data_IF_879638249251
#
_entry.id   IF_879638249251
#
_cell.length_a   1.000
_cell.length_b   1.000
_cell.length_c   1.000
_cell.angle_alpha   90.00
_cell.angle_beta   90.00
_cell.angle_gamma   90.00
#
_symmetry.space_group_name_H-M   'P 1'
#
loop_
_entity.id
_entity.type
_entity.pdbx_description
1 polymer ?
#
# COMPACT_ATOMS: atom_id res chain seq x y z
N UNK A 1 -27.98 2.82 29.05
CA UNK A 1 -26.59 3.02 29.32
C UNK A 1 -26.16 3.47 27.81
N UNK A 2 -26.09 4.82 27.19
CA UNK A 2 -25.86 5.05 25.89
C UNK A 2 -24.56 5.06 25.38
N UNK A 3 -23.90 4.13 24.96
CA UNK A 3 -22.62 3.97 25.19
C UNK A 3 -22.06 4.59 23.78
N UNK A 4 -21.42 5.73 24.05
CA UNK A 4 -20.49 6.40 23.21
C UNK A 4 -19.82 5.70 22.67
N UNK A 5 -19.69 5.69 20.95
CA UNK A 5 -19.11 4.80 20.27
C UNK A 5 -17.90 6.33 20.08
N UNK A 6 -16.36 5.52 20.35
CA UNK A 6 -15.63 6.20 20.75
C UNK A 6 -15.31 6.89 19.35
N UNK A 7 -15.42 8.52 19.57
CA UNK A 7 -15.00 9.35 17.95
C UNK A 7 -14.15 8.93 17.21
N UNK A 8 -12.98 8.48 17.66
CA UNK A 8 -12.13 8.15 17.22
C UNK A 8 -11.46 6.72 17.23
N UNK A 9 -10.91 5.89 16.09
CA UNK A 9 -10.47 4.30 16.55
C UNK A 9 -9.44 4.49 17.22
N UNK A 10 -9.10 3.00 18.16
CA UNK A 10 -8.61 3.12 19.47
C UNK A 10 -7.16 2.69 18.51
N UNK A 11 -6.45 2.26 17.21
CA UNK A 11 -5.51 2.35 16.26
C UNK A 11 -5.88 2.84 14.97
N UNK A 12 -4.95 3.62 14.23
CA UNK A 12 -4.94 3.67 12.63
C UNK A 12 -4.21 2.69 12.34
N UNK A 13 -4.76 1.85 11.27
CA UNK A 13 -4.30 0.49 10.75
C UNK A 13 -4.43 1.44 9.51
N UNK A 14 -3.11 0.90 9.13
CA UNK A 14 -2.35 1.75 7.20
C UNK A 14 -1.86 0.59 6.72
N UNK A 15 -2.56 -0.55 5.13
CA UNK A 15 -1.39 -1.52 4.75
C UNK A 15 -1.37 -0.76 3.48
N UNK A 16 -0.11 -0.99 3.23
CA UNK A 16 0.43 -0.78 2.01
C UNK A 16 0.25 -2.10 0.71
N UNK A 17 -0.02 -1.52 -0.59
CA UNK A 17 -0.16 -3.17 -0.73
C UNK A 17 0.75 -2.68 -2.62
N UNK A 18 1.94 -2.92 -1.92
CA UNK A 18 2.72 -2.71 -3.50
C UNK A 18 2.67 -4.03 -4.55
N UNK A 19 2.14 -3.11 -5.87
CA UNK A 19 1.79 -3.61 -7.09
C UNK A 19 3.53 -4.76 -7.49
N UNK A 20 3.28 -5.59 -8.16
CA UNK A 20 4.81 -6.45 -7.96
C UNK A 20 4.38 -7.12 -9.48
N UNK A 21 3.74 -6.71 -10.40
CA UNK A 21 3.58 -6.53 -12.10
C UNK A 21 4.83 -6.17 -12.72
N UNK A 22 4.85 -6.64 -14.12
CA UNK A 22 5.40 -6.59 -14.73
C UNK A 22 6.18 -4.99 -14.96
N UNK A 23 4.79 -4.05 -15.11
CA UNK A 23 5.20 -2.81 -14.84
C UNK A 23 6.21 -1.57 -13.95
N UNK A 24 5.96 -2.92 -13.06
CA UNK A 24 6.88 -1.88 -11.47
C UNK A 24 8.72 -2.51 -12.03
N UNK A 25 8.81 -3.31 -12.58
CA UNK A 25 10.31 -3.19 -13.13
C UNK A 25 10.63 -2.70 -14.31
N UNK A 26 9.77 -1.51 -14.92
CA UNK A 26 10.37 -0.57 -15.85
C UNK A 26 10.78 0.57 -15.44
N UNK A 27 11.44 1.49 -16.24
CA UNK A 27 12.00 2.94 -15.52
C UNK A 27 11.08 3.40 -15.44
N UNK A 28 10.74 4.45 -14.67
CA UNK A 28 9.25 5.39 -14.24
C UNK A 28 10.56 6.88 -14.47
N UNK A 29 11.59 7.23 -13.62
CA UNK A 29 12.60 8.20 -13.78
C UNK A 29 14.13 8.09 -13.92
N UNK A 30 14.75 9.16 -14.73
CA UNK A 30 16.15 9.02 -14.95
C UNK A 30 16.18 10.11 -13.60
N UNK A 31 17.28 9.55 -12.78
CA UNK A 31 17.67 10.55 -11.74
C UNK A 31 19.03 11.16 -12.28
N UNK A 32 19.15 12.87 -12.55
CA UNK A 32 20.06 13.34 -13.24
C UNK A 32 20.80 13.75 -11.77
N UNK A 33 21.55 13.33 -11.17
CA UNK A 33 22.27 14.06 -9.59
C UNK A 33 22.69 15.16 -10.63
N UNK A 34 22.45 16.45 -10.27
CA UNK A 34 22.88 17.79 -10.48
C UNK A 34 23.91 17.91 -10.27
N UNK A 35 24.71 17.16 -9.61
CA UNK A 35 26.22 17.38 -9.48
C UNK A 35 27.16 18.36 -10.24
N UNK A 36 26.57 19.66 -10.20
CA UNK A 36 26.34 20.85 -10.34
C UNK A 36 27.77 20.79 -11.76
N UNK A 37 27.89 21.13 -12.41
CA UNK A 37 29.08 21.37 -13.95
C UNK A 37 30.47 21.00 -13.37
N UNK A 38 30.69 21.11 -12.41
CA UNK A 38 31.97 21.47 -11.92
C UNK A 38 33.47 20.40 -12.57
N UNK A 39 33.33 20.97 -14.09
CA UNK A 39 34.25 19.71 -14.43
C UNK A 39 35.65 20.79 -13.68
N UNK A 40 36.23 19.88 -12.99
CA UNK A 40 37.75 20.13 -12.06
C UNK A 40 38.72 18.80 -11.93
N UNK A 41 39.79 19.27 -11.75
CA UNK A 41 40.43 17.66 -11.80
C UNK A 41 40.07 17.37 -10.07
N UNK A 42 39.85 15.84 -10.14
CA UNK A 42 38.86 15.04 -8.95
C UNK A 42 37.84 14.71 -9.06
N UNK A 43 37.26 15.24 -9.95
CA UNK A 43 36.03 15.18 -10.17
C UNK A 43 35.50 13.49 -10.44
N UNK A 44 34.52 12.53 -9.79
CA UNK A 44 34.45 11.51 -10.35
C UNK A 44 33.09 11.63 -10.99
N UNK A 45 32.48 11.87 -12.51
CA UNK A 45 31.33 11.88 -12.90
C UNK A 45 30.19 10.78 -12.55
N UNK A 46 29.53 11.10 -12.12
CA UNK A 46 28.63 10.51 -11.48
C UNK A 46 27.55 9.75 -13.03
N UNK A 47 27.26 8.36 -12.54
CA UNK A 47 26.50 7.61 -13.74
C UNK A 47 25.03 7.85 -13.43
N UNK A 48 24.46 8.41 -14.25
CA UNK A 48 23.05 8.61 -14.08
C UNK A 48 22.25 7.09 -13.59
N UNK A 49 21.42 7.02 -12.75
CA UNK A 49 20.84 6.67 -12.11
C UNK A 49 19.37 6.53 -12.39
N UNK A 50 18.84 5.44 -13.01
CA UNK A 50 17.37 4.65 -13.63
C UNK A 50 16.77 4.33 -12.68
N UNK A 51 15.66 4.78 -12.21
CA UNK A 51 14.80 4.11 -11.02
C UNK A 51 13.85 3.90 -11.47
N UNK A 52 13.19 2.48 -11.43
CA UNK A 52 12.16 2.02 -11.88
C UNK A 52 10.57 2.25 -10.52
N UNK A 53 9.74 1.59 -11.22
CA UNK A 53 8.18 2.31 -11.01
C UNK A 53 8.34 1.35 -9.72
N UNK A 54 8.84 0.27 -9.43
CA UNK A 54 9.42 -0.51 -7.95
C UNK A 54 10.13 0.61 -7.26
N UNK A 55 11.16 1.07 -7.51
CA UNK A 55 11.88 1.52 -6.62
C UNK A 55 11.42 2.61 -6.06
N UNK A 56 10.87 3.92 -6.94
CA UNK A 56 10.14 4.82 -6.63
C UNK A 56 9.01 4.74 -5.98
N UNK A 57 8.59 3.38 -5.77
CA UNK A 57 7.18 3.09 -4.77
C UNK A 57 8.05 2.47 -3.35
N UNK A 58 8.87 1.76 -3.43
CA UNK A 58 9.11 1.46 -2.17
C UNK A 58 9.79 2.90 -1.58
N UNK A 59 10.68 3.53 -1.96
CA UNK A 59 11.41 4.76 -1.22
C UNK A 59 9.88 6.13 -1.15
N UNK A 60 9.07 5.70 -1.86
CA UNK A 60 7.66 6.81 -1.46
C UNK A 60 6.98 5.99 0.09
N UNK A 61 6.19 4.61 0.04
CA UNK A 61 6.90 4.05 0.76
C UNK A 61 6.77 4.43 2.13
N UNK A 62 8.53 3.43 2.03
CA UNK A 62 9.22 3.85 3.27
C UNK A 62 9.96 5.66 3.42
N UNK A 63 9.67 6.33 3.03
CA UNK A 63 9.75 8.30 3.33
C UNK A 63 8.27 8.40 3.98
N UNK A 64 6.84 7.61 4.10
CA UNK A 64 5.67 7.96 4.51
C UNK A 64 6.24 6.95 5.41
N UNK A 65 6.45 6.37 6.13
CA UNK A 65 6.69 5.11 7.21
C UNK A 65 7.60 6.14 7.92
N UNK A 66 8.49 6.45 7.51
CA UNK A 66 9.65 7.27 8.44
C UNK A 66 8.76 8.77 8.74
N UNK A 67 8.23 9.48 8.20
CA UNK A 67 7.68 10.55 8.66
C UNK A 67 6.41 10.01 9.62
N UNK A 68 5.39 9.18 9.81
CA UNK A 68 4.20 9.11 10.44
C UNK A 68 5.68 8.66 11.85
N UNK A 69 6.27 7.52 11.53
CA UNK A 69 6.81 7.29 12.64
C UNK A 69 7.35 7.94 13.77
N UNK A 70 8.28 8.79 12.72
CA UNK A 70 9.06 10.41 13.90
C UNK A 70 8.16 10.92 14.46
N UNK A 71 6.62 11.08 13.90
CA UNK A 71 5.29 12.33 14.20
C UNK A 71 4.62 11.74 15.43
N UNK A 72 4.15 10.60 15.33
CA UNK A 72 3.44 9.97 16.08
C UNK A 72 4.28 8.62 17.32
N UNK A 73 3.26 8.76 18.15
CA UNK A 73 3.88 7.72 18.94
C UNK A 73 3.71 6.14 18.23
N UNK A 74 4.28 5.56 18.45
CA UNK A 74 4.60 4.00 18.35
C UNK A 74 3.02 3.77 18.84
N UNK A 75 2.50 2.48 18.00
CA UNK A 75 1.44 2.13 18.63
C UNK A 75 0.13 2.74 18.37
N UNK A 76 -0.13 4.16 17.80
CA UNK A 76 -0.90 5.00 17.35
C UNK A 76 -1.56 4.93 15.94
N UNK A 77 -0.61 4.88 14.94
CA UNK A 77 -0.36 4.58 13.83
C UNK A 77 0.28 3.84 13.54
N UNK A 78 -0.37 2.23 13.39
CA UNK A 78 0.02 1.08 12.71
C UNK A 78 0.60 0.65 11.25
N UNK A 79 1.74 0.39 10.79
CA UNK A 79 1.90 0.51 9.43
C UNK A 79 1.96 -0.70 9.31
N UNK A 80 1.63 -1.87 7.56
CA UNK A 80 2.01 -3.18 7.28
C UNK A 80 2.17 -2.66 5.92
N UNK A 81 3.18 -3.23 5.25
CA UNK A 81 3.29 -3.90 3.98
C UNK A 81 3.07 -4.74 3.20
N UNK A 82 2.32 -4.55 1.98
CA UNK A 82 2.34 -6.04 1.73
C UNK A 82 2.73 -6.27 0.08
N UNK A 83 3.83 -6.74 -0.66
CA UNK A 83 4.15 -7.01 -1.85
C UNK A 83 3.29 -7.95 -2.61
N UNK A 84 2.50 -7.83 -3.80
CA UNK A 84 1.48 -8.44 -4.65
C UNK A 84 0.88 -9.89 -3.49
N UNK A 85 0.96 -11.36 -4.04
CA UNK A 85 0.19 -11.92 -3.30
C UNK A 85 1.43 -12.66 -1.98
N UNK A 86 2.32 -11.93 -1.72
CA UNK A 86 3.24 -12.45 -0.94
C UNK A 86 2.68 -12.65 0.03
N UNK A 87 3.12 -13.87 1.43
CA UNK A 87 3.01 -13.80 2.81
C UNK A 87 3.77 -13.13 3.74
N UNK A 88 3.02 -12.17 4.38
CA UNK A 88 3.79 -11.42 4.80
C UNK A 88 3.63 -11.35 6.60
N UNK A 89 4.67 -12.01 7.60
CA UNK A 89 4.28 -12.63 8.65
C UNK A 89 4.34 -11.27 9.75
N UNK A 90 3.92 -11.48 10.51
CA UNK A 90 4.03 -10.58 11.85
C UNK A 90 2.59 -9.68 12.23
N UNK A 91 1.84 -9.39 13.18
CA UNK A 91 1.02 -8.52 13.37
C UNK A 91 1.16 -6.97 13.80
N UNK A 92 0.39 -6.61 14.68
CA UNK A 92 0.57 -4.85 14.62
C UNK A 92 1.36 -4.68 16.02
N UNK A 93 2.21 -5.39 16.45
CA UNK A 93 3.21 -4.86 17.50
C UNK A 93 4.02 -3.84 17.48
N UNK A 94 4.38 -3.16 18.54
CA UNK A 94 5.45 -1.40 18.49
C UNK A 94 6.68 -2.06 17.68
N UNK A 95 7.07 -3.30 18.34
CA UNK A 95 8.58 -3.62 18.04
C UNK A 95 8.59 -3.80 16.16
N UNK A 96 7.62 -3.94 15.54
CA UNK A 96 7.27 -4.41 14.26
C UNK A 96 7.32 -2.71 13.47
N UNK A 97 6.86 -2.05 13.93
CA UNK A 97 6.77 -0.71 13.42
C UNK A 97 7.89 -0.05 13.48
N UNK A 98 8.82 -0.37 12.54
CA UNK A 98 10.34 0.34 12.49
C UNK A 98 10.46 0.18 10.91
N UNK A 99 11.58 0.83 10.48
CA UNK A 99 11.73 1.02 8.88
C UNK A 99 12.59 -0.66 8.67
N UNK A 100 13.35 -1.46 9.57
CA UNK A 100 13.86 -2.64 9.36
C UNK A 100 12.96 -3.32 9.05
N UNK A 101 11.64 -4.06 9.60
CA UNK A 101 10.77 -4.68 9.80
C UNK A 101 10.11 -4.45 8.61
N UNK A 102 9.89 -3.18 7.78
CA UNK A 102 9.04 -2.85 6.44
C UNK A 102 10.01 -3.13 5.50
N UNK A 103 11.35 -2.82 5.46
CA UNK A 103 12.56 -2.73 4.67
C UNK A 103 12.48 -4.87 4.75
N UNK A 104 12.46 -5.57 5.36
CA UNK A 104 12.54 -6.71 5.49
C UNK A 104 11.61 -7.30 4.49
N UNK A 105 10.29 -7.09 4.39
CA UNK A 105 8.98 -7.90 4.13
C UNK A 105 9.76 -7.65 2.44
N UNK A 106 9.92 -6.11 1.79
CA UNK A 106 10.25 -5.66 0.86
C UNK A 106 10.97 -6.73 -0.01
N UNK A 107 12.73 -6.65 0.92
CA UNK A 107 13.79 -7.66 0.51
C UNK A 107 13.63 -9.13 0.43
N UNK A 108 13.15 -9.55 1.08
CA UNK A 108 12.18 -11.10 1.15
C UNK A 108 11.30 -11.61 0.02
N UNK A 109 11.05 -10.21 -1.02
CA UNK A 109 10.08 -10.60 -2.30
C UNK A 109 10.79 -10.43 -3.15
N UNK A 110 11.84 -9.37 -3.51
CA UNK A 110 12.80 -8.45 -3.90
C UNK A 110 12.07 -7.89 -5.02
N UNK A 111 12.89 -7.62 -6.04
CA UNK A 111 12.10 -6.94 -7.12
C UNK A 111 11.41 -7.55 -8.10
N UNK A 112 10.42 -6.97 -8.90
CA UNK A 112 9.81 -7.63 -9.73
C UNK A 112 10.33 -8.29 -11.34
N UNK A 113 9.99 -8.66 -11.75
CA UNK A 113 10.13 -9.51 -13.02
C UNK A 113 9.56 -8.97 -14.19
N UNK A 114 10.00 -8.57 -15.69
CA UNK A 114 9.23 -8.30 -16.95
C UNK A 114 8.69 -9.43 -16.96
N UNK A 115 8.73 -11.04 -16.49
CA UNK A 115 8.40 -12.31 -17.05
C UNK A 115 6.92 -12.91 -16.07
N UNK A 116 6.78 -11.66 -15.01
CA UNK A 116 5.84 -12.03 -14.50
C UNK A 116 4.36 -11.66 -14.51
N UNK A 117 3.67 -12.66 -14.73
CA UNK A 117 2.42 -12.79 -15.77
C UNK A 117 1.13 -12.04 -14.88
N UNK A 118 1.24 -11.94 -13.42
CA UNK A 118 -0.35 -11.78 -12.44
C UNK A 118 0.93 -10.68 -11.49
N UNK A 119 0.15 -9.49 -11.62
CA UNK A 119 0.38 -8.57 -10.57
C UNK A 119 0.29 -8.38 -8.71
N UNK A 120 -0.26 -10.10 -8.59
CA UNK A 120 -0.63 -10.10 -7.55
C UNK A 120 -1.49 -9.08 -6.75
N UNK A 121 -2.28 -7.58 -7.13
CA UNK A 121 -2.47 -6.98 -6.24
C UNK A 121 -3.73 -7.58 -5.63
N UNK A 122 -4.76 -7.86 -6.25
CA UNK A 122 -5.68 -8.33 -5.54
C UNK A 122 -5.75 -9.39 -4.51
N UNK A 123 -5.09 -10.15 -4.40
CA UNK A 123 -4.26 -11.04 -3.50
C UNK A 123 -3.54 -10.59 -2.59
N UNK A 124 -2.77 -9.10 -2.58
CA UNK A 124 -2.18 -8.46 -2.13
C UNK A 124 -3.51 -7.47 -0.97
N UNK A 125 -4.30 -7.21 -1.84
CA UNK A 125 -5.79 -6.53 -1.05
C UNK A 125 -6.61 -7.33 -0.38
N UNK A 126 -6.79 -8.76 -0.29
CA UNK A 126 -7.17 -9.55 0.25
C UNK A 126 -6.17 -10.39 1.37
N UNK A 127 -4.86 -9.86 1.49
CA UNK A 127 -4.44 -9.94 2.70
C UNK A 127 -3.94 -8.94 2.91
N UNK A 128 -4.28 -7.73 2.54
CA UNK A 128 -4.06 -6.52 3.77
C UNK A 128 -5.61 -6.25 4.70
N UNK A 129 -6.51 -6.83 3.61
CA UNK A 129 -8.12 -6.99 4.77
C UNK A 129 -7.94 -7.86 6.09
N UNK A 130 -7.61 -8.99 5.68
CA UNK A 130 -7.26 -10.00 6.86
C UNK A 130 -6.17 -9.16 7.84
N UNK A 131 -5.23 -9.02 7.42
CA UNK A 131 -4.10 -8.48 8.70
C UNK A 131 -5.04 -7.03 9.32
N UNK A 132 -6.01 -6.53 8.42
CA UNK A 132 -6.99 -5.26 9.43
C UNK A 132 -7.70 -5.73 9.85
N UNK A 133 -8.21 -6.95 9.58
CA UNK A 133 -9.10 -7.90 10.60
C UNK A 133 -8.13 -8.09 11.92
N UNK A 134 -6.99 -8.10 12.02
CA UNK A 134 -6.57 -8.51 13.45
C UNK A 134 -6.43 -7.85 14.03
N UNK A 135 -6.61 -7.39 15.26
CA UNK A 135 -6.69 -6.47 16.27
C UNK A 135 -5.16 -5.85 16.81
N UNK A 136 -4.92 -4.56 17.20
CA UNK A 136 -4.18 -4.43 17.34
C UNK A 136 -3.75 -4.27 19.26
N UNK A 137 -2.99 -4.43 19.85
CA UNK A 137 -2.22 -4.93 21.19
C UNK A 137 -3.56 -3.62 21.59
N UNK A 138 -3.52 -2.71 21.26
CA UNK A 138 -4.03 -1.54 21.69
C UNK A 138 -5.60 -2.28 21.56
N UNK A 139 -6.33 -1.93 21.09
CA UNK A 139 -7.61 -2.75 20.47
C UNK A 139 -7.92 -4.01 21.45
N UNK A 140 -7.22 -4.65 21.33
CA UNK A 140 -7.61 -5.95 22.06
C UNK A 140 -7.89 -6.09 24.11
N UNK A 141 -6.72 -4.58 24.10
CA UNK A 141 -6.83 -4.34 25.68
C UNK A 141 -8.35 -3.61 26.07
N UNK A 142 -8.40 -3.12 25.14
CA UNK A 142 -10.05 -2.10 24.98
C UNK A 142 -11.10 -2.86 24.91
N UNK A 143 -10.60 -4.06 24.21
CA UNK A 143 -12.01 -5.20 23.86
C UNK A 143 -12.73 -5.70 25.25
N UNK A 144 -12.00 -5.95 26.02
CA UNK A 144 -11.90 -6.49 27.29
C UNK A 144 -13.33 -5.79 28.05
N UNK A 145 -13.84 -4.66 27.61
CA UNK A 145 -14.81 -3.55 28.72
C UNK A 145 -15.17 -3.28 27.43
N UNK A 146 -15.18 -2.45 26.47
CA UNK A 146 -15.60 -1.60 25.27
C UNK A 146 -16.01 -2.17 23.98
N UNK A 147 -17.00 -2.01 23.26
CA UNK A 147 -17.19 -2.70 21.47
C UNK A 147 -15.87 -1.42 21.31
N UNK A 148 -15.00 -2.43 20.58
CA UNK A 148 -14.04 -1.85 19.21
C UNK A 148 -14.53 -1.92 17.98
N UNK A 149 -14.96 -0.73 17.14
CA UNK A 149 -15.15 -0.53 15.98
C UNK A 149 -13.66 -0.55 14.97
N UNK A 150 -13.71 -2.01 14.41
CA UNK A 150 -12.42 -2.24 13.53
C UNK A 150 -12.33 -1.47 12.11
N UNK A 151 -11.27 -0.44 12.33
CA UNK A 151 -11.73 0.14 11.06
C UNK A 151 -10.04 0.25 10.26
N UNK A 152 -9.82 0.11 8.99
CA UNK A 152 -8.77 0.58 8.31
C UNK A 152 -8.27 0.97 7.16
N UNK A 153 -7.43 0.95 6.52
CA UNK A 153 -7.30 1.65 5.34
C UNK A 153 -6.06 0.88 4.85
N UNK A 154 -6.30 0.72 3.52
CA UNK A 154 -5.61 -0.04 2.30
C UNK A 154 -5.07 1.29 1.41
N UNK A 155 -3.70 1.24 1.36
CA UNK A 155 -3.24 2.41 0.24
C UNK A 155 -2.34 1.26 -1.32
N UNK A 156 -2.97 0.91 -2.31
CA UNK A 156 -2.62 0.43 -3.59
C UNK A 156 -1.64 1.30 -4.43
N UNK A 157 -0.46 0.53 -5.36
CA UNK A 157 0.07 1.70 -5.21
C UNK A 157 0.53 0.37 -6.99
N UNK A 158 0.00 0.48 -7.79
CA UNK A 158 -0.24 -0.56 -9.11
C UNK A 158 -0.57 0.38 -10.25
N UNK A 159 0.29 0.27 -11.43
CA UNK A 159 -0.31 0.55 -13.04
C UNK A 159 -2.06 0.25 -13.64
N UNK A 160 -2.60 0.93 -13.62
CA UNK A 160 -3.83 0.76 -14.37
C UNK A 160 -3.17 0.79 -15.30
N UNK A 161 -4.57 -0.14 -16.38
CA UNK A 161 -4.04 0.81 -17.65
C UNK A 161 -5.73 0.91 -18.36
N UNK A 162 -6.07 1.21 -17.58
CA UNK A 162 -8.23 1.52 -18.27
C UNK A 162 -8.93 1.57 -17.22
N UNK A 163 -10.09 2.61 -17.47
CA UNK A 163 -11.26 2.62 -16.35
C UNK A 163 -11.82 1.34 -15.98
N UNK A 164 -11.75 0.49 -17.23
CA UNK A 164 -12.38 -1.20 -17.03
C UNK A 164 -11.43 -1.80 -15.94
N UNK A 165 -10.30 -1.80 -15.97
CA UNK A 165 -9.67 -2.31 -15.01
C UNK A 165 -9.40 -1.85 -13.50
N UNK A 166 -9.98 -0.46 -13.60
CA UNK A 166 -10.30 0.22 -12.39
C UNK A 166 -11.65 -0.33 -11.76
N UNK A 167 -12.68 -0.29 -12.65
CA UNK A 167 -13.83 -0.87 -12.12
C UNK A 167 -13.86 -2.35 -11.19
N UNK A 168 -12.98 -3.52 -12.47
CA UNK A 168 -13.01 -4.71 -12.12
C UNK A 168 -12.25 -4.69 -10.50
N UNK A 169 -11.06 -3.96 -10.57
CA UNK A 169 -10.55 -3.78 -9.17
C UNK A 169 -11.33 -3.31 -8.28
N UNK A 170 -12.27 -2.54 -8.09
CA UNK A 170 -12.92 -1.80 -7.14
C UNK A 170 -13.95 -3.08 -6.82
N UNK A 171 -14.86 -3.75 -8.26
CA UNK A 171 -15.84 -4.74 -7.63
C UNK A 171 -14.80 -6.04 -7.06
N UNK A 172 -13.28 -6.43 -7.66
CA UNK A 172 -12.86 -7.44 -6.43
C UNK A 172 -12.82 -6.75 -5.08
N UNK A 173 -12.43 -5.64 -4.80
CA UNK A 173 -12.22 -5.12 -3.49
C UNK A 173 -13.44 -5.49 -2.75
N UNK A 174 -14.76 -5.34 -3.33
CA UNK A 174 -16.05 -5.16 -2.66
C UNK A 174 -16.02 -6.87 -2.35
N UNK A 175 -15.75 -7.63 -3.50
CA UNK A 175 -16.33 -9.34 -3.09
C UNK A 175 -15.11 -9.31 -2.01
N UNK A 176 -13.97 -9.47 -2.34
CA UNK A 176 -13.22 -9.67 -1.17
C UNK A 176 -13.28 -9.38 0.10
N UNK A 177 -13.92 -8.29 0.36
CA UNK A 177 -14.42 -7.69 1.84
C UNK A 177 -15.14 -8.35 2.33
N UNK A 178 -16.18 -8.87 1.22
CA UNK A 178 -17.45 -9.29 1.94
C UNK A 178 -17.06 -10.91 2.66
N UNK A 179 -15.92 -11.54 1.82
CA UNK A 179 -15.32 -12.79 2.40
C UNK A 179 -14.84 -12.86 3.64
N UNK A 180 -13.90 -11.49 3.27
CA UNK A 180 -12.69 -11.62 4.63
C UNK A 180 -13.64 -10.99 5.68
N UNK A 181 -14.80 -10.32 5.64
CA UNK A 181 -15.32 -9.85 7.03
C UNK A 181 -16.38 -10.79 7.05
N UNK A 182 -17.25 -12.46 6.89
CA UNK A 182 -17.44 -13.15 6.92
C UNK A 182 -16.82 -14.41 7.38
N UNK A 183 -15.15 -14.94 7.19
CA UNK A 183 -13.95 -15.52 7.41
C UNK A 183 -13.69 -15.12 9.00
N UNK A 184 -14.06 -14.00 9.14
CA UNK A 184 -13.26 -12.89 10.13
C UNK A 184 -14.45 -13.35 11.82
N UNK A 185 -15.86 -13.23 10.95
CA UNK A 185 -16.93 -13.51 11.93
C UNK A 185 -17.25 -14.65 12.22
N UNK A 186 -16.99 -15.66 11.50
CA UNK A 186 -16.60 -17.13 11.52
C UNK A 186 -15.54 -17.54 12.89
N UNK A 187 -14.41 -16.55 12.89
CA UNK A 187 -12.91 -17.56 13.19
C UNK A 187 -13.43 -17.27 14.66
N UNK A 188 -14.44 -16.77 15.41
CA UNK A 188 -13.91 -17.20 16.83
C UNK A 188 -13.44 -16.59 17.67
N UNK A 189 -12.31 -15.96 17.16
CA UNK A 189 -11.45 -15.77 17.78
C UNK A 189 -10.98 -13.95 17.85
N UNK A 190 -11.28 -13.89 19.45
CA UNK A 190 -11.08 -12.62 20.41
C UNK A 190 -9.68 -11.57 19.66
N UNK A 191 -8.95 -12.41 18.89
CA UNK A 191 -8.01 -11.22 18.05
C UNK A 191 -8.69 -10.51 16.63
N UNK A 192 -9.54 -11.20 16.46
CA UNK A 192 -10.02 -11.35 14.67
C UNK A 192 -11.35 -10.87 15.09
N UNK A 193 -11.41 -9.44 14.31
CA UNK A 193 -12.73 -8.44 13.95
C UNK A 193 -12.91 -8.35 12.50
N UNK A 194 -14.19 -8.29 11.67
CA UNK A 194 -14.94 -7.83 11.00
C UNK A 194 -14.17 -6.02 10.63
N UNK A 195 -14.03 -5.47 9.32
CA UNK A 195 -13.84 -4.09 9.22
C UNK A 195 -15.51 -3.63 9.39
N UNK A 196 -15.60 -2.94 10.24
CA UNK A 196 -16.50 -2.12 9.74
C UNK A 196 -16.63 -0.67 9.15
N UNK A 197 -15.47 -0.75 8.80
CA UNK A 197 -15.50 0.72 8.07
C UNK A 197 -13.84 0.23 7.44
N UNK A 198 -13.66 0.39 5.56
CA UNK A 198 -12.47 0.68 5.04
C UNK A 198 -12.22 1.44 4.00
N UNK A 199 -11.35 2.43 4.47
CA UNK A 199 -10.86 3.34 3.31
C UNK A 199 -9.75 2.67 2.24
N UNK A 200 -10.00 2.74 0.72
CA UNK A 200 -9.14 1.88 0.18
C UNK A 200 -8.88 3.16 -1.11
N UNK A 201 -7.80 3.49 -0.98
CA UNK A 201 -6.93 4.62 -1.82
C UNK A 201 -6.03 3.98 -2.79
N UNK A 202 -6.16 4.26 -3.85
CA UNK A 202 -5.55 3.90 -5.25
C UNK A 202 -4.38 4.71 -5.75
N UNK A 203 -3.22 4.46 -5.44
CA UNK A 203 -2.24 5.48 -6.28
C UNK A 203 -1.73 4.55 -7.78
N UNK A 204 -2.15 5.35 -8.53
CA UNK A 204 -2.06 5.19 -10.07
C UNK A 204 -0.34 5.47 -10.80
N UNK A 205 0.33 4.26 -10.92
CA UNK A 205 1.55 5.04 -11.21
C UNK A 205 1.82 4.48 -12.79
N UNK A 206 2.40 5.53 -13.39
CA UNK A 206 3.00 4.53 -14.93
C UNK A 206 4.29 5.07 -15.17
N UNK A 207 4.95 3.87 -15.92
CA UNK A 207 6.07 4.29 -16.17
C UNK A 207 6.74 5.28 -17.36
N UNK A 208 7.61 5.84 -17.59
CA UNK A 208 7.96 6.89 -18.48
C UNK A 208 8.56 6.41 -19.86
N UNK A 209 8.71 4.92 -20.20
CA UNK A 209 8.53 4.39 -21.18
C UNK A 209 7.59 3.72 -21.65
N UNK A 210 6.21 3.83 -21.23
CA UNK A 210 5.12 3.23 -21.62
C UNK A 210 4.45 3.72 -22.93
N UNK A 211 4.89 4.69 -23.52
CA UNK A 211 5.09 5.27 -24.97
C UNK A 211 5.98 4.53 -25.58
N UNK A 212 7.27 3.48 -25.73
CA UNK A 212 7.83 3.19 -26.76
C UNK A 212 7.29 1.76 -26.83
N UNK A 213 6.85 1.16 -25.61
CA UNK A 213 6.67 -0.52 -26.00
C UNK A 213 5.33 -1.11 -26.09
N UNK A 214 4.76 -0.32 -27.29
CA UNK A 214 3.44 -0.29 -28.32
C UNK A 214 2.13 -0.53 -26.83
N UNK A 215 2.23 -0.19 -25.32
CA UNK A 215 1.17 -0.23 -24.53
C UNK A 215 1.01 1.16 -24.64
N UNK A 216 0.34 1.56 -25.59
CA UNK A 216 -0.84 2.41 -26.02
C UNK A 216 -1.56 2.45 -24.20
N UNK A 217 -1.11 2.74 -23.33
CA UNK A 217 -1.79 3.52 -22.59
C UNK A 217 -3.29 4.05 -22.96
N UNK A 218 -4.36 3.33 -23.17
CA UNK A 218 -5.29 4.35 -24.29
C UNK A 218 -5.89 5.51 -23.14
N UNK A 219 -5.40 6.95 -23.24
CA UNK A 219 -5.49 8.03 -22.47
C UNK A 219 -6.93 8.04 -22.11
N UNK A 220 -8.19 7.01 -22.08
CA UNK A 220 -9.35 7.11 -21.34
C UNK A 220 -8.74 7.49 -19.99
N UNK A 221 -8.03 9.16 -19.74
CA UNK A 221 -7.99 9.54 -18.43
C UNK A 221 -8.62 9.16 -17.41
N UNK A 222 -8.60 8.04 -16.52
CA UNK A 222 -8.92 8.17 -15.10
C UNK A 222 -9.28 9.86 -14.66
N UNK A 223 -10.59 10.16 -14.64
CA UNK A 223 -10.48 11.42 -14.54
C UNK A 223 -9.74 11.70 -13.08
N UNK A 224 -8.42 11.80 -13.35
CA UNK A 224 -8.04 12.57 -11.95
C UNK A 224 -7.91 13.76 -11.57
N UNK A 225 -8.91 14.40 -10.65
CA UNK A 225 -8.90 15.72 -10.47
C UNK A 225 -7.96 15.76 -8.90
N UNK A 226 -6.82 16.07 -9.61
CA UNK A 226 -5.20 16.73 -8.82
C UNK A 226 -4.65 15.71 -8.69
N UNK A 227 -3.60 15.48 -9.14
CA UNK A 227 -2.57 14.48 -9.10
C UNK A 227 -1.35 15.14 -10.26
N UNK A 228 0.09 15.13 -10.14
CA UNK A 228 1.19 14.64 -10.58
C UNK A 228 0.42 13.99 -11.95
N UNK A 229 1.64 14.54 -13.06
CA UNK A 229 1.45 13.69 -14.42
C UNK A 229 1.52 12.27 -13.98
N UNK A 230 2.26 11.84 -12.99
CA UNK A 230 2.59 10.21 -12.94
C UNK A 230 2.26 9.75 -11.69
N UNK A 231 0.97 10.33 -11.00
CA UNK A 231 -0.27 9.82 -9.90
C UNK A 231 -0.68 10.00 -9.98
N UNK A 232 -2.18 9.50 -9.89
CA UNK A 232 -3.84 10.15 -9.20
C UNK A 232 -3.98 9.22 -8.26
N UNK A 233 -4.82 9.60 -7.66
CA UNK A 233 -5.30 9.37 -6.55
C UNK A 233 -6.93 8.83 -6.07
N UNK A 234 -6.94 7.59 -6.47
CA UNK A 234 -8.66 6.72 -6.26
C UNK A 234 -9.04 6.92 -4.99
N UNK A 235 -10.34 6.89 -4.81
CA UNK A 235 -10.86 7.03 -3.50
C UNK A 235 -12.83 6.29 -3.31
N UNK A 236 -12.86 5.24 -3.42
CA UNK A 236 -13.68 4.58 -3.20
C UNK A 236 -13.91 4.25 -1.48
N UNK A 237 -15.08 4.88 -1.21
CA UNK A 237 -15.27 4.83 0.37
C UNK A 237 -16.43 3.71 0.25
N UNK A 238 -15.58 2.36 0.89
CA UNK A 238 -16.34 1.22 1.08
C UNK A 238 -17.28 0.89 2.75
N UNK A 239 -18.36 0.43 2.81
CA UNK A 239 -18.96 0.52 4.08
C UNK A 239 -19.14 -1.06 4.08
N UNK A 240 -18.43 -1.88 4.88
CA UNK A 240 -18.42 -3.28 5.62
C UNK A 240 -19.58 -3.52 5.97
#
# INVERSE_FOLDING_TARGET
MTGLTPLYPVSHKTVFVLDHGPYFALPCQQVEYDVGRRTGPGFIPLTPITKTVWTSAVEAVAEYCRIVWDIFPRGDRLIRVVVGGSDTPGGWGEAEQNMSSMLDVVAGVGSPSCDTRDSGVVAGVRRGMELLCQLSPRQLAVSEGQLVVNRGRIVVVTTLKSDAKYQQLVAAVEQQLALVNKEAAAAGDRGVQPLAELEVTVLHTQPSSAGDIGLRTEQDVVSSRQGSPFCSVLKPTLKG
#
